data_IF_522635429540
#
_entry.id   IF_522635429540
#
_cell.length_a   1.000
_cell.length_b   1.000
_cell.length_c   1.000
_cell.angle_alpha   90.00
_cell.angle_beta   90.00
_cell.angle_gamma   90.00
#
_symmetry.space_group_name_H-M   'P 1'
#
loop_
_entity.id
_entity.type
_entity.pdbx_description
1 polymer ?
#
# COMPACT_ATOMS: atom_id res chain seq x y z
N UNK A 1 10.69 1.11 -33.74
CA UNK A 1 10.86 0.31 -34.76
C UNK A 1 10.34 -0.83 -34.58
N UNK A 2 9.88 -1.36 -36.07
CA UNK A 2 9.32 -2.50 -36.38
C UNK A 2 10.02 -3.05 -37.59
N UNK A 3 10.10 -4.27 -37.77
CA UNK A 3 10.94 -4.80 -39.04
C UNK A 3 10.17 -5.61 -39.43
N UNK A 4 9.91 -5.01 -41.19
CA UNK A 4 9.27 -5.55 -41.96
C UNK A 4 8.99 -7.49 -42.05
N UNK A 5 9.96 -8.01 -41.85
CA UNK A 5 10.64 -9.40 -41.53
C UNK A 5 9.68 -10.75 -40.75
N UNK A 6 9.16 -9.58 -39.90
CA UNK A 6 8.24 -10.53 -38.81
C UNK A 6 6.88 -10.08 -38.74
N UNK A 7 6.60 -9.89 -40.02
CA UNK A 7 4.99 -9.55 -40.77
C UNK A 7 4.98 -10.55 -41.17
N UNK A 8 3.39 -11.23 -40.50
CA UNK A 8 2.34 -12.35 -40.85
C UNK A 8 1.86 -11.75 -42.19
N UNK A 9 1.83 -12.20 -43.56
CA UNK A 9 1.71 -11.19 -45.03
C UNK A 9 0.59 -10.67 -44.87
N UNK A 10 -0.40 -10.83 -43.82
CA UNK A 10 -1.77 -10.05 -43.86
C UNK A 10 -1.91 -8.86 -43.11
N UNK A 11 -0.64 -8.12 -42.79
CA UNK A 11 -0.55 -6.74 -41.34
C UNK A 11 -0.98 -5.86 -42.15
N UNK A 12 -2.07 -5.07 -41.86
CA UNK A 12 -2.59 -3.65 -42.10
C UNK A 12 -1.54 -2.82 -42.06
N UNK A 13 -1.49 -1.52 -42.79
CA UNK A 13 -0.63 -0.41 -41.84
C UNK A 13 -0.84 -0.03 -41.01
N UNK A 14 -2.11 -0.39 -40.59
CA UNK A 14 -2.54 0.13 -39.52
C UNK A 14 -2.32 -0.76 -38.26
N UNK A 15 -1.54 -1.53 -38.06
CA UNK A 15 -1.52 -2.85 -37.36
C UNK A 15 0.66 -2.84 -37.15
N UNK A 16 0.75 -2.07 -38.10
CA UNK A 16 2.00 -1.63 -38.37
C UNK A 16 2.41 -0.72 -37.34
N UNK A 17 1.86 0.73 -37.65
CA UNK A 17 1.93 1.81 -36.75
C UNK A 17 1.18 1.73 -35.07
N UNK A 18 0.51 0.50 -35.38
CA UNK A 18 0.21 0.12 -33.71
C UNK A 18 1.31 -0.39 -32.68
N UNK A 19 1.87 -1.38 -33.19
CA UNK A 19 3.23 -2.11 -33.00
C UNK A 19 4.30 -1.19 -32.85
N UNK A 20 4.62 -0.15 -33.70
CA UNK A 20 5.82 0.66 -33.60
C UNK A 20 5.35 1.34 -32.51
N UNK A 21 3.90 2.31 -32.03
CA UNK A 21 3.42 2.89 -31.13
C UNK A 21 3.92 1.96 -30.01
N UNK A 22 3.35 1.13 -30.04
CA UNK A 22 3.47 -0.12 -29.01
C UNK A 22 5.49 0.57 -28.00
N UNK A 23 6.00 0.07 -29.12
CA UNK A 23 7.47 -0.12 -28.68
C UNK A 23 7.73 1.29 -28.90
N UNK A 24 7.44 2.55 -29.37
CA UNK A 24 7.87 3.66 -28.63
C UNK A 24 7.46 3.67 -27.30
N UNK A 25 6.27 3.35 -26.38
CA UNK A 25 5.48 3.53 -25.22
C UNK A 25 6.51 2.81 -24.22
N UNK A 26 7.09 1.70 -24.69
CA UNK A 26 8.43 1.27 -23.72
C UNK A 26 9.35 1.98 -23.69
N UNK A 27 9.79 2.97 -24.42
CA UNK A 27 10.96 4.25 -23.89
C UNK A 27 10.87 4.53 -23.04
N UNK A 28 10.87 4.08 -21.52
CA UNK A 28 11.00 4.64 -20.55
C UNK A 28 11.86 6.58 -21.02
N UNK A 29 11.42 7.75 -20.90
CA UNK A 29 12.21 8.68 -20.57
C UNK A 29 13.46 8.62 -19.46
N UNK A 30 14.64 8.91 -19.68
CA UNK A 30 15.91 8.79 -18.84
C UNK A 30 16.79 7.64 -18.41
N UNK A 31 16.41 6.89 -19.66
CA UNK A 31 17.61 5.67 -19.69
C UNK A 31 18.14 5.78 -21.02
N UNK A 32 19.47 5.11 -21.06
CA UNK A 32 20.25 5.21 -22.13
C UNK A 32 19.56 4.74 -23.76
N UNK A 33 18.53 4.11 -23.72
CA UNK A 33 17.79 3.69 -24.79
C UNK A 33 16.89 4.71 -25.62
N UNK A 34 17.39 5.03 -26.49
CA UNK A 34 16.51 6.10 -27.71
C UNK A 34 15.73 5.84 -28.63
N UNK A 35 15.41 4.36 -28.54
CA UNK A 35 14.11 2.93 -29.31
C UNK A 35 14.14 1.86 -28.45
N UNK A 36 12.95 1.36 -29.11
CA UNK A 36 12.94 0.18 -28.55
C UNK A 36 12.56 -0.83 -29.78
N UNK A 37 12.60 -2.16 -30.10
CA UNK A 37 12.19 -3.06 -31.58
C UNK A 37 10.94 -3.24 -30.93
N UNK A 38 9.95 -3.48 -31.38
CA UNK A 38 8.59 -4.25 -31.33
C UNK A 38 9.10 -5.89 -31.89
N UNK A 39 9.13 -6.59 -30.38
CA UNK A 39 9.69 -8.10 -30.14
C UNK A 39 8.90 -8.54 -29.71
N UNK A 40 8.63 -10.09 -29.45
CA UNK A 40 7.84 -11.17 -28.73
C UNK A 40 7.59 -11.07 -27.53
N UNK A 41 8.43 -10.52 -26.80
CA UNK A 41 8.17 -9.75 -25.46
C UNK A 41 7.47 -8.78 -25.63
N UNK A 42 7.33 -7.66 -26.25
CA UNK A 42 5.99 -6.47 -26.20
C UNK A 42 4.50 -6.93 -26.99
N UNK A 43 4.86 -7.69 -27.35
CA UNK A 43 3.76 -9.15 -28.32
C UNK A 43 3.03 -9.78 -27.00
N UNK A 44 3.48 -10.19 -26.32
CA UNK A 44 3.35 -10.95 -24.77
C UNK A 44 3.04 -10.19 -23.69
N UNK A 45 3.52 -8.80 -23.70
CA UNK A 45 3.09 -8.14 -22.61
C UNK A 45 1.64 -7.31 -23.07
N UNK A 46 1.42 -7.32 -24.14
CA UNK A 46 0.33 -6.66 -24.71
C UNK A 46 -1.32 -7.39 -24.32
N UNK A 47 -0.55 -8.46 -24.97
CA UNK A 47 -1.61 -10.02 -24.62
C UNK A 47 -1.98 -10.14 -23.62
N UNK A 48 -0.97 -9.97 -22.39
CA UNK A 48 -1.01 -10.34 -21.07
C UNK A 48 -1.86 -9.12 -20.54
N UNK A 49 -1.56 -7.40 -20.56
CA UNK A 49 -2.36 -6.36 -20.69
C UNK A 49 -3.50 -6.57 -21.37
N UNK A 50 -3.97 -7.26 -22.43
CA UNK A 50 -5.17 -7.28 -22.59
C UNK A 50 -6.26 -8.02 -22.38
N UNK A 51 -5.50 -9.48 -21.28
CA UNK A 51 -6.09 -10.56 -20.93
C UNK A 51 -6.17 -9.85 -19.65
N UNK A 52 -5.62 -9.61 -19.30
CA UNK A 52 -5.74 -8.51 -17.40
C UNK A 52 -7.27 -7.47 -17.56
N UNK A 53 -7.22 -6.89 -18.89
CA UNK A 53 -8.22 -5.55 -19.27
C UNK A 53 -9.71 -6.49 -19.37
N UNK A 54 -9.54 -7.53 -20.24
CA UNK A 54 -10.94 -8.22 -20.90
C UNK A 54 -11.74 -8.80 -18.73
N UNK A 55 -10.80 -9.38 -18.31
CA UNK A 55 -11.36 -9.72 -17.21
C UNK A 55 -11.69 -8.69 -15.76
N UNK A 56 -11.11 -7.81 -15.91
CA UNK A 56 -11.05 -6.65 -14.62
C UNK A 56 -12.71 -6.26 -14.51
N UNK A 57 -13.47 -6.28 -14.82
CA UNK A 57 -15.42 -6.17 -14.62
C UNK A 57 -15.66 -7.26 -14.16
N UNK A 58 -15.64 -7.99 -14.86
CA UNK A 58 -16.19 -9.67 -14.13
C UNK A 58 -15.05 -10.05 -13.29
N UNK A 59 -14.16 -9.92 -12.75
CA UNK A 59 -13.50 -10.59 -11.44
C UNK A 59 -13.75 -9.39 -10.11
N UNK A 60 -14.32 -8.40 -10.54
CA UNK A 60 -15.00 -7.51 -9.67
C UNK A 60 -16.58 -8.01 -9.36
N UNK A 61 -16.99 -8.24 -10.28
CA UNK A 61 -18.57 -9.19 -9.97
C UNK A 61 -18.74 -10.22 -9.37
N UNK A 62 -16.99 -11.57 -9.98
CA UNK A 62 -17.21 -12.23 -9.03
C UNK A 62 -16.83 -12.13 -7.74
N UNK A 63 -16.28 -11.76 -7.29
CA UNK A 63 -15.29 -11.45 -6.08
C UNK A 63 -13.69 -11.96 -6.30
N UNK A 64 -12.93 -11.96 -7.10
CA UNK A 64 -12.05 -12.70 -7.50
C UNK A 64 -10.96 -11.76 -6.74
N UNK A 65 -11.14 -10.70 -6.49
CA UNK A 65 -10.36 -9.67 -5.38
C UNK A 65 -10.05 -10.21 -3.72
N UNK A 66 -8.80 -10.97 -3.20
CA UNK A 66 -9.18 -10.74 -1.83
C UNK A 66 -8.49 -9.63 -1.48
N UNK A 67 -8.74 -9.70 0.19
CA UNK A 67 -8.08 -8.68 1.12
C UNK A 67 -7.00 -9.43 1.61
N UNK A 68 -5.84 -8.92 1.62
CA UNK A 68 -4.76 -9.86 2.43
C UNK A 68 -4.37 -8.42 3.21
N UNK A 69 -4.16 -8.88 4.84
CA UNK A 69 -3.50 -7.76 5.87
C UNK A 69 -2.21 -8.04 6.40
N UNK A 70 -1.18 -6.77 6.10
CA UNK A 70 0.09 -6.79 6.48
C UNK A 70 -0.04 -6.17 8.04
N UNK A 71 0.36 -7.02 9.33
CA UNK A 71 0.24 -6.49 10.06
C UNK A 71 1.23 -5.30 10.68
N UNK A 72 1.45 -4.28 11.43
CA UNK A 72 2.14 -3.07 11.46
C UNK A 72 2.44 -3.06 12.85
N UNK A 73 3.66 -3.56 13.56
CA UNK A 73 4.08 -4.12 14.96
C UNK A 73 4.54 -2.57 15.35
N UNK A 74 3.66 -1.95 16.60
CA UNK A 74 4.40 -1.29 17.44
C UNK A 74 5.56 -1.80 18.16
N UNK A 75 6.70 -0.73 18.16
CA UNK A 75 7.97 -1.02 18.36
C UNK A 75 7.85 -1.01 19.84
N UNK A 76 7.22 -0.09 21.02
CA UNK A 76 7.36 -0.28 22.61
C UNK A 76 6.67 -1.23 23.17
N UNK A 77 5.54 -1.76 22.47
CA UNK A 77 5.10 -2.82 22.51
C UNK A 77 4.93 -4.67 22.49
N UNK A 78 5.91 -4.20 20.71
CA UNK A 78 5.88 -5.35 20.18
C UNK A 78 4.28 -6.23 19.63
N UNK A 79 3.53 -5.81 19.84
CA UNK A 79 2.31 -5.94 19.57
C UNK A 79 2.14 -5.12 18.16
N UNK A 80 0.92 -6.36 17.46
CA UNK A 80 0.76 -5.84 15.87
C UNK A 80 -0.58 -5.17 16.30
N UNK A 81 -0.67 -3.08 16.38
CA UNK A 81 -1.82 -2.95 16.48
C UNK A 81 -2.41 -1.88 15.91
N UNK A 82 -1.76 -2.60 14.51
CA UNK A 82 -2.72 -2.25 13.23
C UNK A 82 -2.47 -2.81 11.63
N UNK A 83 -2.83 -2.66 10.72
CA UNK A 83 -2.59 -3.61 9.58
C UNK A 83 -2.84 -2.98 8.31
N UNK A 84 -2.43 -2.92 7.37
CA UNK A 84 -2.45 -2.68 6.16
C UNK A 84 -3.27 -3.67 5.12
N UNK A 85 -4.38 -2.80 4.50
CA UNK A 85 -5.17 -3.71 3.17
C UNK A 85 -4.43 -3.76 2.22
N UNK A 86 -4.10 -5.17 1.36
CA UNK A 86 -3.33 -5.34 0.32
C UNK A 86 -4.04 -6.18 -0.51
N UNK A 87 -4.60 -6.00 -1.55
CA UNK A 87 -5.15 -6.30 -2.66
C UNK A 87 -4.31 -7.30 -3.36
N UNK A 88 -5.30 -8.60 -3.61
CA UNK A 88 -4.60 -9.67 -3.90
C UNK A 88 -5.82 -10.07 -5.09
N UNK A 89 -5.22 -10.37 -6.52
CA UNK A 89 -6.66 -11.10 -7.47
C UNK A 89 -5.73 -12.64 -7.48
N UNK A 90 -6.71 -13.56 -6.99
CA UNK A 90 -7.01 -14.77 -7.58
C UNK A 90 -8.27 -15.05 -8.82
N UNK A 91 -7.42 -15.57 -9.71
CA UNK A 91 -8.17 -16.72 -10.52
C UNK A 91 -9.30 -17.65 -10.10
N UNK A 92 -10.13 -17.46 -10.91
CA UNK A 92 -11.00 -18.96 -10.85
C UNK A 92 -10.30 -19.87 -10.61
N UNK A 93 -9.19 -20.49 -11.47
CA UNK A 93 -7.77 -21.68 -11.23
C UNK A 93 -7.04 -21.71 -10.36
N UNK A 94 -7.18 -20.64 -8.85
CA UNK A 94 -6.60 -20.28 -7.87
C UNK A 94 -5.30 -19.91 -8.04
N UNK A 95 -5.29 -18.97 -9.29
CA UNK A 95 -3.63 -18.33 -9.35
C UNK A 95 -3.80 -17.10 -9.00
N UNK A 96 -2.69 -16.49 -7.74
CA UNK A 96 -2.39 -15.29 -7.04
C UNK A 96 -1.86 -14.45 -8.15
N UNK A 97 -2.51 -13.24 -8.68
CA UNK A 97 -1.86 -12.02 -9.62
C UNK A 97 -1.51 -11.00 -8.37
N UNK A 98 -0.33 -11.04 -8.81
CA UNK A 98 0.48 -9.64 -7.73
C UNK A 98 0.05 -8.33 -8.33
N UNK A 99 -0.50 -7.33 -7.05
CA UNK A 99 -0.79 -6.28 -7.35
C UNK A 99 0.11 -4.96 -8.68
N UNK A 100 1.24 -5.29 -8.53
CA UNK A 100 2.23 -5.12 -9.35
C UNK A 100 1.96 -4.99 -11.12
N UNK A 101 1.11 -6.18 -11.06
CA UNK A 101 0.30 -7.03 -12.64
C UNK A 101 -0.56 -6.44 -12.95
N UNK A 102 -1.34 -6.20 -11.90
CA UNK A 102 -3.20 -5.53 -12.54
C UNK A 102 -2.93 -3.76 -12.33
N UNK A 103 -2.50 -3.87 -11.17
CA UNK A 103 -2.91 -1.98 -10.35
C UNK A 103 -2.21 -1.42 -11.56
N UNK A 104 -1.34 -1.41 -12.94
CA UNK A 104 -0.89 -0.10 -13.35
C UNK A 104 -2.09 -0.32 -14.70
N UNK A 105 -2.45 -1.24 -14.72
CA UNK A 105 -3.49 -1.60 -15.78
C UNK A 105 -4.90 -0.83 -15.19
N UNK A 106 -5.51 -0.98 -14.62
CA UNK A 106 -6.40 -0.56 -13.71
C UNK A 106 -6.36 0.93 -14.03
N UNK A 107 -5.71 1.77 -13.30
CA UNK A 107 -5.10 2.85 -13.28
C UNK A 107 -5.28 3.46 -15.15
N UNK A 108 -4.55 2.85 -15.77
CA UNK A 108 -4.43 3.12 -17.00
C UNK A 108 -5.66 3.39 -17.91
N UNK A 109 -6.96 1.93 -17.16
CA UNK A 109 -8.13 2.32 -17.89
C UNK A 109 -9.51 2.90 -16.68
N UNK A 110 -8.96 3.59 -16.20
CA UNK A 110 -9.84 4.42 -15.40
C UNK A 110 -11.06 3.44 -14.21
N UNK A 111 -10.44 2.58 -13.83
CA UNK A 111 -10.96 0.84 -13.35
C UNK A 111 -10.22 1.58 -11.80
N UNK A 112 -9.09 1.72 -11.33
CA UNK A 112 -8.54 1.77 -10.50
C UNK A 112 -9.60 2.23 -9.34
N UNK A 113 -10.69 3.20 -9.71
CA UNK A 113 -11.69 3.30 -8.49
C UNK A 113 -12.64 2.65 -7.78
N UNK A 114 -12.91 1.61 -9.09
CA UNK A 114 -13.69 0.57 -8.53
C UNK A 114 -13.28 -0.26 -7.47
N UNK A 115 -11.47 -0.51 -7.79
CA UNK A 115 -11.26 -1.62 -7.07
C UNK A 115 -10.91 -1.08 -5.19
N UNK A 116 -10.70 0.48 -5.55
CA UNK A 116 -10.46 0.88 -4.32
C UNK A 116 -11.43 0.63 -3.77
N UNK A 117 -12.86 1.51 -3.99
CA UNK A 117 -14.03 1.04 -2.97
C UNK A 117 -14.41 -0.37 -2.86
N UNK A 118 -14.17 -1.19 -3.96
CA UNK A 118 -14.57 -2.77 -3.34
C UNK A 118 -13.44 -3.04 -2.54
N UNK A 119 -12.23 -3.07 -1.60
CA UNK A 119 -11.16 -3.17 -1.28
C UNK A 119 -11.51 -2.58 -0.12
N UNK A 120 -12.11 -1.08 0.27
CA UNK A 120 -12.67 -0.70 0.91
C UNK A 120 -13.57 -0.68 1.47
N UNK A 121 -14.72 -1.08 1.13
CA UNK A 121 -16.00 -2.32 1.47
C UNK A 121 -15.84 -3.48 1.70
N UNK A 122 -14.79 -4.33 1.43
CA UNK A 122 -14.52 -5.65 2.32
C UNK A 122 -13.83 -5.49 3.70
N UNK A 123 -12.58 -4.59 3.81
CA UNK A 123 -12.30 -3.73 4.60
C UNK A 123 -13.47 -3.02 6.19
N UNK A 124 -14.53 -2.82 5.82
CA UNK A 124 -15.27 -2.24 6.26
C UNK A 124 -16.02 -3.17 6.62
N UNK A 125 -16.34 -4.61 6.08
CA UNK A 125 -17.21 -5.59 6.43
C UNK A 125 -16.52 -6.38 7.34
N UNK A 126 -14.95 -6.59 7.29
CA UNK A 126 -14.78 -7.59 8.24
C UNK A 126 -14.29 -6.54 9.58
N UNK A 127 -14.20 -5.02 9.62
CA UNK A 127 -14.35 -4.34 10.55
C UNK A 127 -15.38 -4.64 11.67
N UNK A 128 -16.64 -4.06 10.76
CA UNK A 128 -18.01 -4.67 11.32
C UNK A 128 -18.50 -6.20 12.04
N UNK A 129 -18.04 -7.05 11.00
CA UNK A 129 -18.03 -8.48 11.65
C UNK A 129 -17.27 -8.51 12.82
N UNK A 130 -16.00 -7.76 13.09
CA UNK A 130 -15.78 -8.06 14.34
C UNK A 130 -15.80 -7.59 15.78
N UNK A 131 -16.36 -6.53 15.21
CA UNK A 131 -17.19 -5.10 15.95
C UNK A 131 -18.71 -6.18 16.67
N UNK A 132 -19.33 -6.50 15.66
CA UNK A 132 -20.34 -7.38 16.00
C UNK A 132 -20.36 -8.77 17.27
N UNK A 133 -19.11 -9.09 16.47
CA UNK A 133 -18.55 -10.36 17.57
C UNK A 133 -17.90 -9.79 18.86
N UNK A 134 -17.90 -8.65 19.25
CA UNK A 134 -17.51 -7.92 20.28
C UNK A 134 -15.71 -8.28 20.61
N UNK A 135 -14.96 -8.58 19.20
CA UNK A 135 -13.74 -9.31 19.30
C UNK A 135 -13.15 -7.81 19.23
N UNK A 136 -11.93 -7.46 19.40
CA UNK A 136 -10.67 -6.34 19.28
C UNK A 136 -10.62 -5.80 18.02
N UNK A 137 -10.50 -5.11 17.74
CA UNK A 137 -10.84 -4.05 15.87
C UNK A 137 -9.41 -3.43 16.49
N UNK A 138 -7.94 -3.56 15.27
CA UNK A 138 -6.88 -2.60 15.05
C UNK A 138 -7.35 -1.64 13.63
N UNK A 139 -6.92 -0.31 13.66
CA UNK A 139 -6.69 0.42 12.64
C UNK A 139 -6.24 -0.21 11.58
N UNK A 140 -7.22 -0.31 10.45
CA UNK A 140 -6.60 -0.94 9.13
C UNK A 140 -6.70 0.28 8.39
N UNK A 141 -5.79 0.10 7.30
CA UNK A 141 -5.29 1.40 6.43
C UNK A 141 -5.33 0.93 4.86
N UNK A 142 -5.87 1.32 4.03
CA UNK A 142 -6.28 0.80 2.29
C UNK A 142 -5.90 2.09 1.95
N UNK A 143 -5.01 1.38 0.56
CA UNK A 143 -4.47 2.32 -0.34
C UNK A 143 -5.32 3.09 -0.99
N UNK A 144 -5.11 4.27 -1.56
CA UNK A 144 -6.17 5.10 -2.22
C UNK A 144 -5.18 5.68 -3.74
N UNK A 145 -5.86 5.22 -4.95
CA UNK A 145 -5.24 5.74 -5.93
C UNK A 145 -5.09 7.30 -5.98
N UNK A 146 -4.44 8.07 -6.36
CA UNK A 146 -4.02 8.86 -7.23
C UNK A 146 -5.63 9.44 -7.94
N UNK A 147 -6.08 8.70 -8.40
CA UNK A 147 -7.23 9.26 -9.50
C UNK A 147 -8.55 9.26 -8.46
N UNK A 148 -8.69 8.88 -7.37
CA UNK A 148 -9.59 8.88 -6.23
C UNK A 148 -9.91 10.59 -6.16
N UNK A 149 -8.56 11.02 -5.95
CA UNK A 149 -8.69 12.36 -5.45
C UNK A 149 -9.27 13.50 -5.98
N UNK A 150 -9.35 13.16 -7.62
CA UNK A 150 -9.73 14.04 -8.79
C UNK A 150 -11.35 13.45 -9.16
N UNK A 151 -11.81 12.93 -8.26
CA UNK A 151 -13.27 12.65 -8.17
C UNK A 151 -13.89 13.65 -7.19
N UNK A 152 -14.74 14.73 -7.42
CA UNK A 152 -15.65 15.57 -6.40
C UNK A 152 -16.56 14.80 -4.90
N UNK A 153 -16.84 13.73 -5.90
CA UNK A 153 -17.33 12.44 -4.81
C UNK A 153 -17.24 11.53 -3.86
N UNK A 154 -15.45 11.75 -3.84
CA UNK A 154 -14.39 10.78 -3.04
C UNK A 154 -14.94 10.87 -1.32
N UNK A 155 -14.53 11.75 -1.44
CA UNK A 155 -14.89 12.04 0.47
C UNK A 155 -16.52 11.31 0.60
N UNK A 156 -17.13 11.75 0.00
CA UNK A 156 -18.58 11.74 0.69
C UNK A 156 -18.76 10.42 0.38
N UNK A 157 -18.37 9.51 -0.86
CA UNK A 157 -18.12 8.02 -1.13
C UNK A 157 -17.75 7.28 -0.31
N UNK A 158 -16.61 7.61 0.47
CA UNK A 158 -16.27 6.63 1.40
C UNK A 158 -16.41 7.08 2.80
N UNK A 159 -17.34 8.08 2.94
CA UNK A 159 -18.07 8.47 4.28
C UNK A 159 -19.54 7.66 4.09
N UNK A 160 -19.93 7.60 3.68
CA UNK A 160 -21.00 7.14 2.80
C UNK A 160 -20.98 5.39 3.60
N UNK A 161 -19.89 4.75 2.81
CA UNK A 161 -19.26 3.65 3.22
C UNK A 161 -19.09 2.98 4.53
N UNK A 162 -18.54 3.94 4.96
CA UNK A 162 -18.23 3.96 6.69
C UNK A 162 -19.46 4.03 7.17
N UNK A 163 -20.45 5.06 7.12
CA UNK A 163 -21.40 4.89 8.01
C UNK A 163 -22.38 4.19 7.72
N UNK A 164 -22.28 3.11 6.64
CA UNK A 164 -23.42 2.06 6.06
C UNK A 164 -22.71 0.72 6.81
N UNK A 165 -21.36 0.46 7.49
CA UNK A 165 -20.86 -0.34 8.26
C UNK A 165 -20.93 -0.16 9.76
N UNK A 166 -21.38 1.36 9.73
CA UNK A 166 -21.49 1.75 11.16
C UNK A 166 -19.93 1.61 11.90
N UNK A 167 -18.91 2.13 11.21
CA UNK A 167 -17.28 1.73 11.76
C UNK A 167 -16.86 2.98 12.08
N UNK A 168 -16.95 2.85 13.61
CA UNK A 168 -16.28 3.88 14.61
C UNK A 168 -15.28 4.87 13.99
N UNK A 169 -15.10 6.08 14.18
CA UNK A 169 -13.74 6.94 14.54
C UNK A 169 -12.29 6.28 14.32
N UNK A 170 -11.34 6.52 13.41
CA UNK A 170 -10.01 6.12 14.04
C UNK A 170 -9.66 4.46 13.56
N UNK A 171 -10.71 4.11 13.20
CA UNK A 171 -10.49 2.56 12.81
C UNK A 171 -10.19 2.23 11.18
N UNK A 172 -10.42 3.24 10.16
CA UNK A 172 -10.21 2.91 8.84
C UNK A 172 -8.86 4.45 8.78
N UNK A 173 -7.85 4.23 8.14
CA UNK A 173 -6.75 5.13 7.72
C UNK A 173 -6.61 4.94 6.02
N UNK A 174 -7.01 5.96 5.28
CA UNK A 174 -6.53 6.53 4.10
C UNK A 174 -5.01 6.61 3.77
N UNK A 175 -4.77 5.31 2.94
CA UNK A 175 -2.92 5.64 2.76
C UNK A 175 -2.85 6.34 0.76
N UNK A 176 -2.04 7.32 1.14
CA UNK A 176 -2.33 8.35 -0.28
C UNK A 176 -0.23 8.10 -0.51
N UNK A 177 -0.15 7.92 -1.67
CA UNK A 177 1.25 8.43 -2.21
C UNK A 177 1.90 9.77 -1.73
N UNK A 178 3.11 9.79 -1.89
CA UNK A 178 3.92 11.22 -1.63
C UNK A 178 3.75 11.88 -2.97
N UNK A 179 3.78 11.39 -4.33
CA UNK A 179 3.22 11.87 -5.30
C UNK A 179 1.68 12.57 -5.79
N UNK A 180 0.96 12.08 -4.88
CA UNK A 180 -0.46 13.28 -5.03
C UNK A 180 -0.11 15.02 -4.87
N UNK A 181 0.74 14.80 -3.82
CA UNK A 181 0.84 16.24 -3.45
C UNK A 181 1.87 17.66 -4.43
N UNK A 182 2.46 16.60 -5.10
CA UNK A 182 3.08 17.69 -6.40
C UNK A 182 2.06 18.22 -7.18
N UNK A 183 0.87 17.76 -7.19
CA UNK A 183 0.03 18.31 -8.41
C UNK A 183 -0.95 19.65 -7.79
N UNK A 184 -1.56 19.74 -6.75
CA UNK A 184 -1.85 20.47 -6.18
C UNK A 184 -1.99 20.31 -4.85
N UNK A 185 -1.19 21.67 -3.67
CA UNK A 185 -0.81 21.19 -2.22
C UNK A 185 -2.17 21.66 -1.59
N UNK A 186 -2.71 22.86 -2.40
CA UNK A 186 -4.16 23.03 -1.86
C UNK A 186 -5.37 22.06 -1.98
N UNK A 187 -5.34 21.69 -2.64
CA UNK A 187 -6.77 20.33 -3.16
C UNK A 187 -6.30 19.51 -2.09
N UNK A 188 -5.39 19.11 -2.30
CA UNK A 188 -4.89 18.26 -1.41
C UNK A 188 -5.03 18.27 0.24
N UNK A 189 -5.05 19.74 0.74
CA UNK A 189 -4.86 19.98 2.46
C UNK A 189 -6.49 20.16 2.71
N UNK A 190 -7.32 20.59 1.28
CA UNK A 190 -8.65 21.01 1.37
C UNK A 190 -9.25 19.40 1.79
N UNK A 191 -9.11 18.24 0.82
CA UNK A 191 -9.89 17.16 1.07
C UNK A 191 -8.81 16.10 2.17
N UNK A 192 -7.63 15.90 2.79
CA UNK A 192 -7.34 15.84 3.58
C UNK A 192 -7.73 16.02 4.77
N UNK A 193 -8.49 17.15 5.03
CA UNK A 193 -8.90 18.13 6.28
C UNK A 193 -10.19 17.84 5.95
N UNK A 194 -11.15 17.48 5.14
CA UNK A 194 -12.42 17.24 5.23
C UNK A 194 -12.54 15.65 5.48
N UNK A 195 -11.96 14.48 4.75
CA UNK A 195 -11.57 13.21 5.41
C UNK A 195 -11.40 12.69 7.04
N UNK A 196 -10.35 14.07 7.71
CA UNK A 196 -10.07 14.12 9.01
C UNK A 196 -11.51 14.51 9.84
N UNK A 197 -12.10 15.43 9.13
CA UNK A 197 -13.66 15.93 9.73
C UNK A 197 -14.60 14.78 9.96
N UNK A 198 -14.16 13.24 8.84
CA UNK A 198 -15.11 12.57 9.10
C UNK A 198 -14.93 11.23 9.57
N UNK A 199 -13.28 11.33 10.44
CA UNK A 199 -13.00 10.20 11.45
C UNK A 199 -12.29 9.52 10.64
N UNK A 200 -11.70 10.15 9.52
CA UNK A 200 -10.54 8.78 8.60
C UNK A 200 -9.33 9.27 9.45
N UNK A 201 -7.89 8.50 9.56
CA UNK A 201 -6.47 8.81 9.52
C UNK A 201 -6.02 9.03 8.45
N UNK A 202 -4.99 9.41 8.13
CA UNK A 202 -4.58 9.51 7.11
C UNK A 202 -2.93 9.60 6.91
N UNK A 203 -2.23 8.81 6.20
CA UNK A 203 -0.81 8.35 6.13
C UNK A 203 -0.31 8.78 4.70
N UNK A 204 1.30 9.40 5.00
CA UNK A 204 1.81 9.69 3.30
C UNK A 204 2.38 8.17 3.10
N UNK A 205 2.46 7.71 2.29
CA UNK A 205 3.05 6.26 1.78
C UNK A 205 4.43 7.01 0.92
N UNK A 206 4.99 5.80 0.76
CA UNK A 206 6.33 6.09 -0.30
C UNK A 206 7.59 7.24 0.16
N UNK A 207 7.16 7.57 1.28
CA UNK A 207 7.60 8.83 1.74
C UNK A 207 9.29 8.59 1.00
N UNK A 208 9.93 9.51 1.19
CA UNK A 208 11.79 9.92 -0.13
C UNK A 208 11.98 9.11 -1.00
N UNK A 209 10.77 8.37 -2.06
CA UNK A 209 11.11 7.87 -3.07
C UNK A 209 11.69 8.95 -4.06
N UNK A 210 10.55 10.20 -3.97
CA UNK A 210 10.30 11.17 -4.97
C UNK A 210 11.31 12.76 -4.61
N UNK A 211 10.47 13.65 -4.33
CA UNK A 211 11.75 15.19 -4.42
C UNK A 211 10.36 15.05 -3.08
N UNK A 212 10.56 14.68 -1.55
CA UNK A 212 10.25 14.59 -0.32
C UNK A 212 10.44 16.52 -0.09
N UNK A 213 9.05 16.69 -0.34
CA UNK A 213 8.97 17.88 0.11
C UNK A 213 8.39 18.29 1.81
N UNK A 214 9.43 18.83 2.54
CA UNK A 214 9.21 19.07 3.83
C UNK A 214 7.99 20.00 4.16
N UNK A 215 7.87 20.62 2.94
CA UNK A 215 6.53 21.75 3.17
C UNK A 215 5.38 20.55 2.93
N UNK A 216 5.47 18.96 2.36
CA UNK A 216 4.19 18.30 2.80
C UNK A 216 3.56 18.42 4.48
N UNK A 217 4.63 17.92 4.35
CA UNK A 217 4.36 17.72 6.17
C UNK A 217 3.91 18.91 6.84
N UNK A 218 4.19 19.99 6.31
CA UNK A 218 4.07 21.39 7.21
C UNK A 218 2.78 21.19 7.17
N UNK A 219 2.11 21.49 5.81
CA UNK A 219 0.89 21.86 5.54
C UNK A 219 -0.45 20.86 5.40
N UNK A 220 -0.04 19.86 4.95
CA UNK A 220 -1.17 18.97 5.64
C UNK A 220 -1.54 17.82 6.47
N UNK A 221 -2.73 18.14 7.14
CA UNK A 221 -2.67 17.47 8.44
C UNK A 221 -2.65 15.87 8.81
N UNK A 222 -1.42 14.90 8.14
CA UNK A 222 -1.39 13.87 8.56
C UNK A 222 -1.25 13.17 9.82
N UNK A 223 -1.44 12.05 10.09
CA UNK A 223 -1.23 11.04 11.27
C UNK A 223 -0.42 10.40 11.30
N UNK A 224 0.41 9.70 10.38
CA UNK A 224 1.05 8.82 10.39
C UNK A 224 1.89 8.91 8.74
N UNK A 225 3.37 9.33 8.96
CA UNK A 225 3.83 8.82 8.17
C UNK A 225 4.98 7.53 7.92
N UNK A 226 4.79 7.07 5.93
CA UNK A 226 5.44 5.94 6.29
C UNK A 226 6.85 6.31 5.75
N UNK A 227 7.73 5.86 6.16
CA UNK A 227 9.39 5.24 5.36
C UNK A 227 9.75 4.28 4.99
N UNK A 228 9.50 4.69 3.14
CA UNK A 228 9.79 3.80 1.92
C UNK A 228 11.09 2.79 2.46
N UNK A 229 10.64 1.22 1.93
CA UNK A 229 11.97 0.89 2.41
C UNK A 229 13.39 1.27 1.49
N UNK A 230 13.19 1.65 0.25
CA UNK A 230 14.72 1.53 -0.30
C UNK A 230 15.35 2.72 1.15
N UNK A 231 15.32 3.26 1.81
CA UNK A 231 15.78 3.87 3.13
C UNK A 231 16.88 2.60 3.93
N UNK A 232 16.22 1.53 3.60
CA UNK A 232 16.63 0.28 4.81
C UNK A 232 17.42 -0.63 3.74
N UNK A 233 17.19 -0.80 2.35
CA UNK A 233 18.03 -1.67 1.42
C UNK A 233 19.39 -1.57 1.55
N UNK A 234 20.40 -2.22 1.59
CA UNK A 234 21.88 -2.44 1.40
C UNK A 234 22.36 -0.98 0.64
N UNK A 235 22.56 -0.17 1.36
CA UNK A 235 23.62 0.89 0.59
C UNK A 235 25.21 1.39 1.07
N UNK A 236 26.08 1.45 0.02
CA UNK A 236 26.65 1.87 0.27
C UNK A 236 27.24 3.00 1.40
N UNK A 237 26.26 4.07 1.63
CA UNK A 237 26.33 4.91 2.60
C UNK A 237 25.46 5.04 3.68
N UNK A 238 25.50 3.94 4.31
CA UNK A 238 24.77 2.86 5.21
C UNK A 238 24.18 3.74 6.62
N UNK A 239 25.66 4.84 6.67
CA UNK A 239 25.73 6.40 7.56
C UNK A 239 25.15 6.74 7.76
N UNK A 240 25.20 7.61 6.13
CA UNK A 240 24.57 8.63 5.79
C UNK A 240 23.16 8.39 5.71
N UNK A 241 22.62 7.37 5.07
CA UNK A 241 20.86 7.26 5.39
C UNK A 241 20.56 7.45 6.52
N UNK A 242 21.52 6.59 7.89
CA UNK A 242 20.89 6.70 8.79
C UNK A 242 21.12 7.68 9.53
N UNK A 243 21.49 8.44 9.08
CA UNK A 243 21.77 10.25 9.73
C UNK A 243 20.34 10.70 9.09
N UNK A 244 20.17 10.54 7.98
CA UNK A 244 18.75 11.16 7.08
C UNK A 244 17.32 10.38 7.94
N UNK A 245 17.70 9.08 7.85
CA UNK A 245 15.82 8.21 8.84
C UNK A 245 15.62 8.94 10.31
N UNK A 246 17.30 9.19 10.69
CA UNK A 246 16.95 9.94 11.95
C UNK A 246 16.15 11.40 11.92
N UNK A 247 17.28 12.23 11.15
CA UNK A 247 16.36 13.71 10.96
C UNK A 247 15.09 13.40 10.40
N UNK A 248 14.44 12.74 9.71
CA UNK A 248 12.83 12.84 9.55
C UNK A 248 12.33 12.26 10.82
N UNK A 249 12.66 10.84 11.42
CA UNK A 249 12.27 11.08 12.64
C UNK A 249 11.74 11.90 13.58
N UNK A 250 12.98 12.04 14.03
CA UNK A 250 13.22 13.42 14.89
C UNK A 250 12.23 14.91 14.71
N UNK A 251 12.02 14.82 13.32
CA UNK A 251 11.26 16.07 12.74
C UNK A 251 9.76 15.60 13.21
N UNK A 252 9.44 14.38 12.13
CA UNK A 252 7.49 14.07 12.25
C UNK A 252 7.37 13.63 13.71
N UNK A 253 8.20 13.12 14.71
CA UNK A 253 7.83 13.08 16.28
C UNK A 253 7.53 14.57 16.63
N UNK A 254 8.36 15.63 16.55
CA UNK A 254 8.25 16.95 17.03
C UNK A 254 6.85 17.74 16.75
N UNK A 255 6.35 17.09 15.21
CA UNK A 255 5.26 17.45 14.04
C UNK A 255 3.97 16.62 14.92
N UNK A 256 4.01 15.49 15.99
CA UNK A 256 3.32 14.63 16.58
C UNK A 256 2.41 13.82 15.23
N UNK A 257 3.38 13.22 14.68
CA UNK A 257 3.20 12.58 13.33
C UNK A 257 3.38 11.25 13.68
N UNK A 258 3.06 10.25 13.12
CA UNK A 258 3.78 8.56 14.27
C UNK A 258 4.32 7.95 12.82
N UNK A 259 5.52 7.36 12.84
CA UNK A 259 6.38 7.17 11.99
C UNK A 259 5.89 5.38 11.61
N UNK A 260 5.89 4.98 10.40
CA UNK A 260 6.03 3.63 10.20
C UNK A 260 7.22 3.28 9.25
N UNK A 261 7.66 2.20 9.56
CA UNK A 261 9.36 1.95 8.56
C UNK A 261 8.69 0.71 7.79
N UNK A 262 8.81 0.98 6.41
CA UNK A 262 8.58 -0.48 5.82
C UNK A 262 9.85 -0.93 5.42
N UNK A 263 9.09 -2.41 4.67
CA UNK A 263 10.27 -3.31 4.32
C UNK A 263 10.91 -4.00 5.12
N UNK A 264 10.97 -3.87 5.77
CA UNK A 264 12.04 -4.07 7.36
C UNK A 264 12.61 -5.73 7.70
N UNK A 265 13.33 -6.14 7.23
CA UNK A 265 13.62 -7.64 7.65
C UNK A 265 14.91 -8.20 8.35
N UNK A 266 15.74 -7.27 9.05
CA UNK A 266 16.49 -7.74 9.68
C UNK A 266 16.62 -7.31 11.31
N UNK A 267 17.10 -8.05 12.02
CA UNK A 267 17.41 -7.29 13.34
C UNK A 267 17.96 -6.66 13.45
N UNK A 268 19.14 -6.31 13.08
CA UNK A 268 19.99 -4.59 13.03
C UNK A 268 18.70 -3.40 12.69
N UNK A 269 17.67 -3.94 11.70
CA UNK A 269 17.37 -2.62 11.29
C UNK A 269 16.37 -2.64 12.29
N UNK A 270 15.43 -3.63 12.83
CA UNK A 270 14.61 -3.16 13.86
C UNK A 270 15.26 -2.42 15.27
N UNK A 271 16.64 -3.07 15.69
CA UNK A 271 17.05 -2.16 16.83
C UNK A 271 17.80 -0.88 16.27
N UNK A 272 18.38 -0.60 14.87
CA UNK A 272 18.15 0.62 14.74
C UNK A 272 16.98 1.46 15.20
N UNK A 273 15.60 1.30 14.53
CA UNK A 273 15.06 2.37 14.02
C UNK A 273 14.19 1.99 15.63
N UNK A 274 14.14 1.12 16.73
CA UNK A 274 13.89 1.17 17.96
C UNK A 274 15.20 2.56 18.79
N UNK A 275 16.12 2.89 18.20
CA UNK A 275 17.41 3.58 18.65
C UNK A 275 16.86 5.02 18.25
N UNK A 276 16.15 5.20 17.47
CA UNK A 276 15.78 6.45 16.84
C UNK A 276 14.40 6.68 17.34
N UNK A 277 13.54 6.10 18.25
CA UNK A 277 12.47 6.39 18.53
C UNK A 277 11.08 6.15 17.08
N UNK A 278 11.81 5.34 16.07
CA UNK A 278 10.53 4.84 15.36
C UNK A 278 9.11 4.34 15.94
N UNK A 279 7.84 5.11 15.48
CA UNK A 279 6.60 4.12 16.65
C UNK A 279 6.27 2.80 16.12
N UNK A 280 6.25 2.69 14.66
CA UNK A 280 5.63 0.93 14.03
C UNK A 280 7.03 0.73 13.09
N UNK A 281 6.48 -0.62 12.90
CA UNK A 281 7.53 -0.89 11.25
C UNK A 281 6.34 -2.42 10.60
N UNK A 282 6.63 -2.16 9.55
CA UNK A 282 5.69 -3.11 8.54
C UNK A 282 6.71 -3.74 7.60
N UNK A 283 6.56 -5.30 7.88
CA UNK A 283 7.89 -6.07 6.72
C UNK A 283 8.05 -7.35 7.53
N UNK A 284 8.47 -8.02 6.51
CA UNK A 284 9.17 -9.53 6.35
C UNK A 284 9.85 -10.10 7.57
N UNK A 285 10.71 -9.03 8.49
CA UNK A 285 10.88 -9.34 9.50
C UNK A 285 9.43 -10.52 10.65
N UNK A 286 8.63 -9.70 10.41
CA UNK A 286 7.88 -10.17 11.56
C UNK A 286 6.52 -10.70 10.45
N UNK A 287 5.98 -10.33 9.67
CA UNK A 287 4.67 -10.33 9.38
C UNK A 287 4.99 -10.70 7.69
N UNK A 288 4.78 -11.69 6.63
CA UNK A 288 4.32 -10.93 5.34
C UNK A 288 3.04 -10.91 5.08
N UNK A 289 1.99 -10.08 4.42
CA UNK A 289 0.90 -9.89 3.53
C UNK A 289 0.28 -11.46 4.29
N UNK A 290 -0.66 -11.41 4.71
CA UNK A 290 -1.73 -12.34 5.33
C UNK A 290 -3.08 -12.45 4.92
N UNK A 291 -3.42 -13.53 4.85
CA UNK A 291 -5.09 -13.97 4.13
C UNK A 291 -5.35 -13.49 5.30
N UNK A 292 -7.25 -13.48 5.76
CA UNK A 292 -7.86 -12.70 6.39
C UNK A 292 -7.80 -13.49 7.91
N UNK A 293 -8.17 -14.84 8.00
CA UNK A 293 -8.33 -15.92 8.70
C UNK A 293 -6.84 -16.02 9.61
N UNK A 294 -5.59 -15.86 8.71
CA UNK A 294 -4.96 -15.67 9.85
C UNK A 294 -4.19 -14.80 10.73
N UNK A 295 -4.62 -13.58 9.93
CA UNK A 295 -4.89 -12.29 10.74
C UNK A 295 -5.72 -12.39 11.61
N UNK A 296 -7.09 -12.70 11.86
CA UNK A 296 -7.76 -12.78 12.39
C UNK A 296 -7.21 -13.61 13.98
N UNK A 297 -6.24 -14.66 13.78
CA UNK A 297 -5.97 -15.66 14.96
C UNK A 297 -4.47 -14.48 15.30
N UNK A 298 -3.66 -14.06 14.69
CA UNK A 298 -2.86 -13.18 15.27
C UNK A 298 -3.83 -11.91 16.36
N UNK A 299 -4.85 -11.34 15.64
CA UNK A 299 -5.73 -10.29 16.38
C UNK A 299 -6.17 -11.36 18.01
N UNK A 300 -6.63 -12.25 17.52
CA UNK A 300 -7.08 -12.88 18.82
C UNK A 300 -6.11 -13.04 20.03
N UNK A 301 -5.36 -13.74 19.59
CA UNK A 301 -3.77 -13.80 20.55
C UNK A 301 -3.71 -13.10 21.20
N UNK A 302 -2.88 -11.93 20.38
CA UNK A 302 -2.19 -10.74 21.07
C UNK A 302 -3.24 -9.85 21.69
N UNK A 303 -4.45 -9.73 21.68
CA UNK A 303 -5.56 -9.51 22.58
C UNK A 303 -6.05 -10.52 24.09
N UNK A 304 -5.81 -11.83 23.63
CA UNK A 304 -5.61 -12.74 25.35
C UNK A 304 -4.38 -12.36 26.13
N UNK A 305 -3.17 -11.72 25.56
CA UNK A 305 -2.17 -11.67 26.01
C UNK A 305 -2.20 -9.81 26.90
N UNK A 306 -2.79 -9.03 26.16
CA UNK A 306 -3.24 -7.29 26.67
C UNK A 306 -3.94 -7.69 27.91
N UNK A 307 -5.31 -8.53 27.87
CA UNK A 307 -5.79 -8.90 29.19
C UNK A 307 -5.18 -10.08 30.29
N UNK A 308 -4.02 -10.34 29.94
CA UNK A 308 -3.48 -11.55 30.96
C UNK A 308 -2.37 -10.69 31.51
N UNK A 309 -1.39 -10.24 30.67
CA UNK A 309 -0.37 -9.81 31.04
C UNK A 309 -0.20 -8.50 31.54
N UNK A 310 0.16 -7.78 33.36
CA UNK A 310 0.36 -7.08 33.97
C UNK A 310 1.19 -6.22 33.05
N UNK A 311 1.30 -4.82 33.20
CA UNK A 311 2.15 -3.73 31.88
C UNK A 311 3.59 -3.89 32.27
N UNK A 312 3.90 -5.20 32.68
CA UNK A 312 6.02 -5.29 33.11
C UNK A 312 6.24 -5.88 31.85
N UNK A 313 5.35 -7.11 31.18
CA UNK A 313 5.99 -8.59 30.64
C UNK A 313 5.68 -8.32 29.14
N UNK A 314 5.49 -7.64 28.59
CA UNK A 314 5.16 -7.16 26.99
C UNK A 314 6.66 -7.50 25.80
N UNK A 315 7.62 -7.44 26.68
CA UNK A 315 9.43 -7.41 26.42
C UNK A 315 9.45 -8.64 26.31
N UNK A 316 8.64 -10.08 26.72
CA UNK A 316 9.14 -11.19 26.48
C UNK A 316 8.66 -12.11 25.24
N UNK A 317 7.88 -11.45 24.88
CA UNK A 317 6.46 -12.08 23.22
C UNK A 317 7.22 -11.79 22.30
N UNK A 318 7.73 -11.02 21.95
CA UNK A 318 8.45 -10.19 20.71
C UNK A 318 9.30 -11.11 20.10
N UNK A 319 10.24 -11.69 21.35
CA UNK A 319 11.40 -12.59 21.02
C UNK A 319 10.50 -14.44 20.93
N UNK A 320 9.45 -14.28 21.36
CA UNK A 320 8.75 -15.71 21.20
C UNK A 320 8.34 -15.92 19.87
N UNK A 321 7.61 -14.87 19.47
CA UNK A 321 7.00 -15.18 18.04
C UNK A 321 7.94 -14.84 17.28
N UNK A 322 9.30 -14.44 17.19
CA UNK A 322 10.62 -14.01 16.11
C UNK A 322 10.75 -16.01 16.21
N UNK A 323 10.51 -16.68 17.27
CA UNK A 323 10.80 -18.43 17.17
C UNK A 323 10.21 -18.93 16.36
N UNK A 324 8.54 -18.92 16.21
CA UNK A 324 7.89 -20.01 16.11
C UNK A 324 7.86 -19.71 14.54
N UNK A 325 8.06 -18.77 13.91
CA UNK A 325 8.02 -18.78 12.62
C UNK A 325 9.20 -19.04 11.92
N UNK A 326 10.23 -19.45 12.24
CA UNK A 326 11.47 -19.52 11.58
C UNK A 326 11.65 -21.38 12.02
N UNK A 327 10.72 -22.09 12.52
CA UNK A 327 11.05 -23.64 12.51
C UNK A 327 9.44 -24.02 11.53
#
# INVERSE_FOLDING_TARGET
ICYLEDLAEDLQIEGILDRANYARKTVKTGLNRKYAVYDESIRKQLRYEKSIENRMLKSLENEEFLVYFQPKVDLQTGLATQAEALVRWQTDEGLIIPPDKFIPIFEKKYLISSLDQYVFKKVCAFIRRRLDAGLPVNTISVNVSRLQFYNSDFVKTYEDIKNKFRIPDHLLEIEITESIAFDNVTFLEKTVSELKSKGFLISIDDFGTGFSSLSLLKNIPIDVLKIDQSFFRESIHKEKDNIVIKGIIDLVNKLSIRTVAEGIETAEQVAFLKSVNCNMIQGYFFYRPLPEDKFEAILNKEYAVKETAPAADSKVLAAENWTLQNN
#
